data_IF_038858392022
#
_entry.id   IF_038858392022
#
_cell.length_a   1.000
_cell.length_b   1.000
_cell.length_c   1.000
_cell.angle_alpha   90.00
_cell.angle_beta   90.00
_cell.angle_gamma   90.00
#
_symmetry.space_group_name_H-M   'P 1'
#
loop_
_entity.id
_entity.type
_entity.pdbx_description
1 polymer ?
#
# COMPACT_ATOMS: atom_id res chain seq x y z
N UNK A 1 -15.68 29.68 1.76
CA UNK A 1 -15.28 29.85 1.14
C UNK A 1 -14.50 30.51 -0.06
N UNK A 2 -14.19 30.92 -0.99
CA UNK A 2 -13.63 31.04 -2.20
C UNK A 2 -12.12 30.22 -2.20
N UNK A 3 -12.37 29.81 -3.45
CA UNK A 3 -10.81 28.44 -3.19
C UNK A 3 -9.79 29.32 -3.72
N UNK A 4 -10.21 30.75 -4.15
CA UNK A 4 -8.79 31.40 -4.77
C UNK A 4 -8.85 32.72 -3.54
N UNK A 5 -7.76 32.95 -2.86
CA UNK A 5 -7.64 33.92 -1.98
C UNK A 5 -7.43 35.22 -2.26
N UNK A 6 -7.42 35.77 -3.62
CA UNK A 6 -6.91 36.69 -3.72
C UNK A 6 -8.10 37.49 -3.85
N UNK A 7 -8.30 38.85 -3.77
CA UNK A 7 -9.46 39.77 -4.10
C UNK A 7 -8.72 40.07 -5.79
N UNK A 8 -10.32 41.36 -6.13
CA UNK A 8 -9.48 41.73 -7.38
C UNK A 8 -9.14 42.99 -7.22
N UNK A 9 -9.01 43.75 -6.05
CA UNK A 9 -7.79 44.70 -5.38
C UNK A 9 -6.60 44.22 -5.40
N UNK A 10 -6.07 42.75 -5.21
CA UNK A 10 -4.65 41.73 -4.83
C UNK A 10 -4.32 41.33 -6.07
N UNK A 11 -5.23 41.09 -7.11
CA UNK A 11 -5.05 40.85 -8.85
C UNK A 11 -4.36 41.96 -9.43
N UNK A 12 -4.95 43.06 -9.56
CA UNK A 12 -5.19 44.56 -9.93
C UNK A 12 -3.51 45.03 -9.39
N UNK A 13 -3.30 45.17 -8.32
CA UNK A 13 -1.91 45.16 -7.73
C UNK A 13 -1.08 44.86 -7.99
N UNK A 14 -1.06 43.07 -7.99
CA UNK A 14 0.10 42.40 -9.36
C UNK A 14 0.34 42.55 -10.20
N UNK A 15 -0.89 42.79 -10.76
CA UNK A 15 -0.76 42.76 -12.31
C UNK A 15 0.03 44.03 -12.41
N UNK A 16 -0.13 45.59 -11.99
CA UNK A 16 0.31 46.63 -11.73
C UNK A 16 2.13 46.48 -11.57
N UNK A 17 2.53 45.62 -10.99
CA UNK A 17 3.65 45.43 -10.54
C UNK A 17 4.52 44.94 -11.34
N UNK A 18 4.06 43.71 -12.18
CA UNK A 18 4.29 42.78 -13.34
C UNK A 18 4.39 43.83 -14.42
N UNK A 19 3.83 44.87 -14.40
CA UNK A 19 3.05 45.53 -15.55
C UNK A 19 2.98 45.22 -16.42
N UNK A 20 1.74 44.19 -16.80
CA UNK A 20 0.65 44.18 -17.47
C UNK A 20 -0.60 44.38 -17.54
N UNK A 21 -1.39 44.23 -18.15
CA UNK A 21 -2.85 44.43 -18.35
C UNK A 21 -4.09 43.90 -17.77
N UNK A 22 -3.53 42.69 -18.19
CA UNK A 22 -4.51 41.34 -17.70
C UNK A 22 -3.97 39.88 -16.91
N UNK A 23 -4.92 39.55 -16.94
CA UNK A 23 -4.55 38.25 -16.32
C UNK A 23 -4.34 37.09 -17.56
N UNK A 24 -5.06 37.91 -19.03
CA UNK A 24 -4.76 36.59 -20.11
C UNK A 24 -3.39 37.44 -20.58
N UNK A 25 -2.76 38.61 -20.74
CA UNK A 25 -1.01 39.13 -21.14
C UNK A 25 -0.10 37.96 -20.45
N UNK A 26 -0.27 37.28 -19.07
CA UNK A 26 0.64 36.70 -18.60
C UNK A 26 0.65 35.08 -19.32
N UNK A 27 0.03 34.73 -19.89
CA UNK A 27 -0.12 33.59 -21.17
C UNK A 27 0.01 33.36 -22.55
N UNK A 28 0.41 34.79 -22.68
CA UNK A 28 1.24 35.25 -24.21
C UNK A 28 1.79 33.84 -25.05
N UNK A 29 2.71 33.28 -24.31
CA UNK A 29 3.64 32.29 -24.82
C UNK A 29 3.05 30.76 -25.17
N UNK A 30 1.70 30.44 -24.36
CA UNK A 30 1.07 29.33 -25.17
C UNK A 30 0.12 29.60 -26.65
N UNK A 31 0.89 29.06 -27.66
CA UNK A 31 0.43 29.10 -29.29
C UNK A 31 -1.57 29.32 -28.98
N UNK A 32 -2.02 29.75 -29.44
CA UNK A 32 -3.05 29.50 -29.81
C UNK A 32 -3.82 28.71 -30.06
N UNK A 33 -3.10 27.66 -30.89
CA UNK A 33 -4.09 26.75 -31.57
C UNK A 33 -3.92 25.73 -30.15
N UNK A 34 -3.52 25.64 -28.97
CA UNK A 34 -3.16 24.78 -27.94
C UNK A 34 -3.39 25.26 -26.36
N UNK A 35 -4.39 26.47 -26.95
CA UNK A 35 -5.41 27.11 -25.96
C UNK A 35 -6.62 26.10 -25.80
N UNK A 36 -7.08 26.14 -24.83
CA UNK A 36 -8.23 25.15 -24.42
C UNK A 36 -9.69 26.25 -24.40
N UNK A 37 -10.43 26.24 -25.91
CA UNK A 37 -11.45 27.04 -26.00
C UNK A 37 -12.64 26.77 -24.45
N UNK A 38 -12.58 25.79 -23.90
CA UNK A 38 -13.38 25.44 -22.77
C UNK A 38 -13.47 23.84 -22.88
N UNK A 39 -14.23 23.43 -21.70
CA UNK A 39 -14.00 22.24 -21.85
C UNK A 39 -15.51 21.49 -21.33
N UNK A 40 -15.78 21.11 -22.40
CA UNK A 40 -17.11 20.57 -22.89
C UNK A 40 -17.34 18.90 -21.95
N UNK A 41 -18.84 19.08 -21.70
CA UNK A 41 -19.09 18.08 -20.16
C UNK A 41 -18.88 18.47 -19.01
N UNK A 42 -17.91 19.87 -19.25
CA UNK A 42 -18.38 20.01 -17.23
C UNK A 42 -19.25 21.17 -17.28
N UNK A 43 -20.43 20.55 -15.81
CA UNK A 43 -21.72 21.45 -15.72
C UNK A 43 -20.91 22.82 -14.97
N UNK A 44 -22.02 23.66 -15.03
CA UNK A 44 -22.36 24.89 -14.10
C UNK A 44 -21.66 24.48 -12.93
N UNK A 45 -20.80 25.81 -12.01
CA UNK A 45 -20.55 25.44 -10.46
C UNK A 45 -21.79 24.98 -9.61
N UNK A 46 -21.25 24.52 -8.84
CA UNK A 46 -22.16 24.16 -7.64
C UNK A 46 -21.39 25.34 -6.05
N UNK A 47 -22.58 25.84 -5.82
CA UNK A 47 -22.10 26.38 -4.07
C UNK A 47 -21.64 25.10 -3.36
N UNK A 48 -20.98 25.23 -2.49
CA UNK A 48 -20.46 24.53 -1.31
C UNK A 48 -22.09 23.42 -0.57
N UNK A 49 -23.15 24.02 -0.25
CA UNK A 49 -24.17 23.42 0.04
C UNK A 49 -24.79 22.68 -1.09
N UNK A 50 -25.04 22.71 -1.99
CA UNK A 50 -25.26 22.32 -3.24
C UNK A 50 -24.33 21.26 -3.61
N UNK A 51 -23.44 21.29 -3.69
CA UNK A 51 -22.22 20.07 -4.09
C UNK A 51 -21.98 18.95 -2.91
N UNK A 52 -22.51 19.73 -1.62
CA UNK A 52 -23.05 18.52 -0.13
C UNK A 52 -24.12 17.71 -0.67
N UNK A 53 -24.95 18.37 -0.94
CA UNK A 53 -26.11 17.58 -0.80
C UNK A 53 -26.21 16.68 -1.81
N UNK A 54 -25.82 17.00 -2.83
CA UNK A 54 -25.47 16.14 -3.97
C UNK A 54 -24.61 14.95 -3.83
N UNK A 55 -23.38 15.25 -3.70
CA UNK A 55 -22.64 13.79 -3.04
C UNK A 55 -22.91 12.83 -1.68
N UNK A 56 -23.53 13.67 -0.51
CA UNK A 56 -24.84 12.96 0.23
C UNK A 56 -25.99 11.87 -0.43
N UNK A 57 -26.67 12.51 -1.42
CA UNK A 57 -27.82 11.97 -2.00
C UNK A 57 -27.19 10.61 -2.57
N UNK A 58 -25.87 10.92 -3.49
CA UNK A 58 -24.87 9.85 -4.12
C UNK A 58 -24.53 8.86 -3.12
N UNK A 59 -23.91 9.22 -2.28
CA UNK A 59 -23.39 8.55 -1.18
C UNK A 59 -24.30 7.20 -0.62
N UNK A 60 -25.45 8.01 -0.21
CA UNK A 60 -27.15 7.06 0.10
C UNK A 60 -27.41 5.70 -1.07
N UNK A 61 -26.81 6.04 -2.12
CA UNK A 61 -26.94 4.77 -3.30
C UNK A 61 -26.29 3.60 -2.69
N UNK A 62 -25.02 3.89 -2.66
CA UNK A 62 -24.07 2.92 -2.26
C UNK A 62 -24.46 1.25 -1.18
N UNK A 63 -25.24 2.26 -0.01
CA UNK A 63 -25.71 1.18 0.45
C UNK A 63 -24.61 0.94 1.59
N UNK A 64 -24.81 0.04 3.04
CA UNK A 64 -24.03 -0.16 4.13
C UNK A 64 -24.42 -1.53 4.27
N UNK A 65 -23.37 -2.60 2.99
CA UNK A 65 -23.72 -4.16 3.14
C UNK A 65 -23.05 -4.22 4.65
N UNK A 66 -23.41 -5.87 5.10
CA UNK A 66 -22.45 -6.38 6.15
C UNK A 66 -21.37 -6.84 4.90
N UNK A 67 -20.31 -6.85 5.22
CA UNK A 67 -19.20 -7.00 4.14
C UNK A 67 -18.15 -8.23 4.95
N UNK A 68 -18.49 -9.53 5.18
CA UNK A 68 -17.49 -10.42 5.00
C UNK A 68 -16.69 -11.13 4.51
N UNK A 69 -16.48 -11.23 3.00
CA UNK A 69 -15.48 -11.21 2.39
C UNK A 69 -13.95 -11.51 2.49
N UNK A 70 -13.67 -10.28 3.31
CA UNK A 70 -11.89 -10.46 3.75
C UNK A 70 -11.46 -10.39 2.98
N UNK A 71 -10.67 -10.86 2.44
CA UNK A 71 -9.19 -11.04 1.07
C UNK A 71 -8.51 -9.54 1.53
N UNK A 72 -7.95 -9.36 2.37
CA UNK A 72 -6.82 -8.19 2.30
C UNK A 72 -7.59 -6.70 2.89
N UNK A 73 -9.11 -6.74 3.03
CA UNK A 73 -9.72 -5.59 4.01
C UNK A 73 -10.60 -6.01 4.49
N UNK A 74 -10.89 -5.43 6.04
CA UNK A 74 -11.59 -6.22 6.78
C UNK A 74 -12.50 -5.26 7.75
N UNK A 75 -13.64 -5.05 7.91
CA UNK A 75 -14.75 -4.41 8.83
C UNK A 75 -14.11 -4.23 9.80
N UNK A 76 -14.01 -3.29 10.69
CA UNK A 76 -13.72 -3.04 11.89
C UNK A 76 -13.86 -1.82 12.64
N UNK A 77 -14.04 -1.86 14.21
CA UNK A 77 -14.19 -0.97 14.64
C UNK A 77 -12.94 -0.18 14.72
N UNK A 78 -13.54 1.74 13.88
CA UNK A 78 -12.41 2.75 14.04
C UNK A 78 -12.49 3.76 14.96
N UNK A 79 -11.51 3.99 16.30
CA UNK A 79 -11.91 4.40 17.28
C UNK A 79 -12.27 5.77 16.97
N UNK A 80 -13.55 6.99 17.50
CA UNK A 80 -13.49 7.68 16.92
C UNK A 80 -12.72 9.56 16.93
N UNK A 81 -11.62 8.67 18.26
CA UNK A 81 -10.19 9.78 18.54
C UNK A 81 -9.24 9.53 16.93
N UNK A 82 -9.69 8.24 16.26
CA UNK A 82 -8.72 8.46 15.04
C UNK A 82 -9.39 9.68 13.74
N UNK A 83 -10.47 9.80 13.99
CA UNK A 83 -11.40 10.95 12.65
C UNK A 83 -10.88 12.37 13.82
N UNK A 84 -11.32 12.23 14.67
CA UNK A 84 -10.70 13.55 15.32
C UNK A 84 -9.45 14.28 15.03
N UNK A 85 -8.60 13.01 14.87
CA UNK A 85 -6.98 13.35 14.77
C UNK A 85 -6.40 13.69 12.87
N UNK A 86 -7.00 12.84 12.44
CA UNK A 86 -7.28 12.52 10.91
C UNK A 86 -7.51 13.84 10.07
N UNK A 87 -8.50 14.66 10.48
CA UNK A 87 -9.05 15.68 10.22
C UNK A 87 -8.81 17.20 10.43
N UNK A 88 -8.05 17.14 11.39
CA UNK A 88 -7.16 18.28 11.99
C UNK A 88 -6.20 18.66 10.26
N UNK A 89 -6.05 20.05 9.95
CA UNK A 89 -5.47 20.81 9.15
C UNK A 89 -3.79 20.61 9.02
N UNK A 90 -3.54 20.65 10.23
CA UNK A 90 -2.08 20.49 10.50
C UNK A 90 -1.49 19.13 10.73
N UNK A 91 -2.43 17.95 10.46
CA UNK A 91 -2.17 16.69 10.08
C UNK A 91 -2.41 16.29 8.66
N UNK A 92 -2.99 16.82 7.76
CA UNK A 92 -3.49 16.24 6.39
C UNK A 92 -2.90 17.96 5.40
N UNK A 93 -2.89 18.22 5.71
CA UNK A 93 -2.27 19.68 4.60
C UNK A 93 -0.55 19.70 4.56
N UNK A 94 0.00 19.65 5.58
CA UNK A 94 1.66 19.24 5.80
C UNK A 94 1.99 18.11 4.37
N UNK A 95 2.92 18.38 3.82
CA UNK A 95 3.36 17.65 2.45
C UNK A 95 4.83 16.82 3.62
N UNK A 96 5.35 15.64 2.29
CA UNK A 96 7.08 15.68 2.72
C UNK A 96 7.82 16.30 3.87
N UNK A 97 8.45 15.58 5.16
CA UNK A 97 9.06 16.13 5.89
C UNK A 97 9.99 16.70 5.58
N UNK A 98 10.67 17.17 4.50
CA UNK A 98 11.87 18.02 3.82
C UNK A 98 12.47 18.43 4.92
N UNK A 99 11.66 19.59 6.08
CA UNK A 99 12.39 20.55 6.73
C UNK A 99 12.30 19.84 8.42
N UNK A 100 13.04 18.79 8.52
CA UNK A 100 12.74 17.58 9.48
C UNK A 100 12.41 18.93 11.02
N UNK A 101 13.50 20.02 11.17
CA UNK A 101 12.70 20.48 12.55
C UNK A 101 11.69 20.90 12.30
N UNK A 102 10.77 21.86 11.42
CA UNK A 102 9.65 22.26 11.36
C UNK A 102 8.64 21.30 11.02
N UNK A 103 9.00 19.53 11.60
CA UNK A 103 8.14 18.36 11.07
C UNK A 103 8.27 17.23 12.10
N UNK A 104 8.93 17.76 13.41
CA UNK A 104 9.19 16.49 14.27
C UNK A 104 8.20 16.09 14.57
N UNK A 105 6.75 16.57 14.79
CA UNK A 105 5.68 15.93 14.92
C UNK A 105 5.14 14.92 14.03
N UNK A 106 4.82 14.73 12.89
CA UNK A 106 5.00 13.92 12.30
C UNK A 106 6.12 12.61 11.87
N UNK A 107 7.06 13.25 12.02
CA UNK A 107 7.98 12.51 12.33
C UNK A 107 8.45 11.18 13.18
N UNK A 108 7.71 12.04 14.20
CA UNK A 108 8.20 11.20 15.36
C UNK A 108 6.40 9.99 15.42
N UNK A 109 5.52 10.52 14.51
CA UNK A 109 4.18 9.47 14.49
C UNK A 109 5.03 8.60 13.23
N UNK A 110 5.40 8.87 12.46
CA UNK A 110 6.44 7.56 11.38
C UNK A 110 7.72 6.94 12.21
N UNK A 111 8.03 7.81 13.02
CA UNK A 111 9.21 6.71 14.15
C UNK A 111 8.08 5.99 14.79
N UNK A 112 7.00 6.40 15.19
CA UNK A 112 6.35 5.05 16.17
C UNK A 112 5.52 4.19 15.58
N UNK A 113 4.77 4.18 14.23
CA UNK A 113 4.57 3.37 13.55
C UNK A 113 5.57 2.57 12.75
N UNK A 114 6.80 2.81 12.31
CA UNK A 114 8.20 1.80 12.22
C UNK A 114 8.26 1.12 13.56
N UNK A 115 8.80 1.78 14.82
CA UNK A 115 8.52 0.88 16.12
C UNK A 115 7.55 -0.12 16.23
N UNK A 116 6.18 0.52 15.98
CA UNK A 116 4.97 -0.79 16.23
C UNK A 116 5.14 -1.73 15.37
N UNK A 117 5.45 -1.54 13.69
CA UNK A 117 5.84 -2.66 13.09
C UNK A 117 7.09 -3.65 13.59
N UNK A 118 8.24 -3.17 13.77
CA UNK A 118 9.53 -3.54 14.28
C UNK A 118 8.93 -4.84 15.22
N UNK A 119 8.36 -3.87 15.85
CA UNK A 119 7.91 -5.33 17.70
C UNK A 119 6.60 -6.05 16.94
N UNK A 120 5.96 -5.66 15.98
CA UNK A 120 4.83 -6.92 15.42
C UNK A 120 5.61 -7.87 14.66
N UNK A 121 6.20 -7.51 13.99
CA UNK A 121 6.75 -8.45 12.51
C UNK A 121 8.24 -9.37 13.10
N UNK A 122 8.59 -8.76 14.65
CA UNK A 122 10.25 -9.16 15.17
C UNK A 122 11.27 -9.11 13.96
N UNK A 123 11.36 -7.94 13.69
CA UNK A 123 12.15 -7.83 12.39
C UNK A 123 12.76 -6.28 12.51
N UNK A 124 14.09 -5.97 12.03
CA UNK A 124 15.57 -5.03 12.75
C UNK A 124 14.49 -3.85 12.27
N UNK A 125 14.02 -3.87 10.96
CA UNK A 125 13.67 -2.41 10.60
C UNK A 125 12.06 -2.16 10.06
N UNK A 126 11.34 -0.94 9.53
CA UNK A 126 10.24 -0.91 8.87
C UNK A 126 10.56 0.27 8.53
N UNK A 127 9.83 0.61 7.00
CA UNK A 127 10.25 2.31 6.24
C UNK A 127 8.39 2.65 6.55
N UNK A 128 8.71 3.66 6.10
CA UNK A 128 7.55 4.81 6.77
C UNK A 128 6.49 4.41 6.24
N UNK A 129 6.08 2.93 5.50
CA UNK A 129 4.56 2.72 4.74
C UNK A 129 5.28 2.47 2.97
N UNK A 130 3.69 1.64 2.23
CA UNK A 130 4.09 1.64 1.08
C UNK A 130 2.87 1.75 0.83
N UNK A 131 2.24 1.97 -0.25
CA UNK A 131 1.01 2.40 -1.17
C UNK A 131 -0.06 1.12 -0.86
N UNK A 132 0.33 -0.20 -0.83
CA UNK A 132 -0.96 -1.22 -0.36
C UNK A 132 0.18 -2.11 -0.21
N UNK A 133 -0.69 -3.09 0.33
CA UNK A 133 0.44 -4.72 0.94
C UNK A 133 0.48 -5.58 -0.57
N UNK A 134 -0.02 -5.04 -2.01
CA UNK A 134 0.23 -6.18 -3.40
C UNK A 134 1.45 -5.51 -3.74
N UNK A 135 1.22 -4.03 -3.82
CA UNK A 135 2.67 -3.24 -4.09
C UNK A 135 4.07 -3.80 -2.99
N UNK A 136 3.77 -3.89 -1.55
CA UNK A 136 4.64 -3.86 -0.62
C UNK A 136 5.10 -5.19 -1.37
N UNK A 137 3.77 -6.39 -1.59
CA UNK A 137 5.02 -7.67 -2.03
C UNK A 137 5.43 -7.60 -2.58
N UNK A 138 5.02 -6.52 -4.43
CA UNK A 138 6.76 -6.11 -5.10
C UNK A 138 7.85 -6.40 -4.91
N UNK A 139 7.61 -4.99 -4.48
CA UNK A 139 8.79 -4.42 -3.26
C UNK A 139 10.10 -5.81 -2.49
N UNK A 140 9.10 -6.34 -2.05
CA UNK A 140 9.38 -7.57 -1.27
C UNK A 140 10.35 -8.29 -2.12
N UNK A 141 9.93 -8.63 -3.15
CA UNK A 141 10.18 -9.99 -4.16
C UNK A 141 11.16 -8.95 -5.01
N UNK A 142 11.28 -7.98 -5.12
CA UNK A 142 12.40 -7.08 -5.86
C UNK A 142 13.61 -6.67 -4.89
N UNK A 143 13.09 -6.73 -3.76
CA UNK A 143 13.88 -6.56 -2.65
C UNK A 143 15.04 -7.89 -2.88
N UNK A 144 14.33 -9.02 -2.28
CA UNK A 144 14.35 -10.39 -1.90
C UNK A 144 15.77 -11.06 -2.86
N UNK A 145 15.30 -10.62 -4.43
CA UNK A 145 15.74 -11.02 -5.56
C UNK A 145 17.59 -9.93 -5.65
N UNK A 146 17.68 -8.77 -5.16
CA UNK A 146 18.51 -7.63 -5.10
C UNK A 146 19.41 -8.52 -4.22
N UNK A 147 19.21 -8.99 -2.53
CA UNK A 147 19.64 -8.80 -1.97
C UNK A 147 20.06 -10.63 -1.93
N UNK A 148 19.48 -11.62 -2.30
CA UNK A 148 20.11 -12.75 -1.97
C UNK A 148 21.75 -12.67 -3.15
N UNK A 149 22.69 -12.90 -2.26
CA UNK A 149 23.90 -13.07 -3.05
C UNK A 149 24.38 -14.59 -3.73
N UNK A 150 23.56 -15.57 -3.09
CA UNK A 150 23.76 -17.15 -3.11
C UNK A 150 23.24 -17.66 -3.99
N UNK A 151 22.27 -16.70 -4.64
CA UNK A 151 21.34 -17.58 -5.64
C UNK A 151 21.48 -16.47 -6.98
N UNK A 152 22.41 -16.76 -8.08
CA UNK A 152 21.81 -16.07 -9.24
C UNK A 152 20.42 -15.61 -10.24
N UNK A 153 19.35 -17.17 -9.19
CA UNK A 153 18.31 -17.38 -9.97
C UNK A 153 17.27 -15.94 -10.09
N UNK A 154 16.08 -15.91 -10.93
CA UNK A 154 15.55 -14.67 -10.61
C UNK A 154 14.27 -15.01 -10.61
N UNK A 155 14.01 -16.48 -10.15
CA UNK A 155 12.82 -17.23 -9.99
C UNK A 155 12.54 -17.36 -8.45
N UNK A 156 11.05 -16.62 -7.82
CA UNK A 156 10.53 -16.55 -7.08
C UNK A 156 9.51 -17.70 -6.82
N UNK A 157 9.38 -18.76 -5.70
CA UNK A 157 7.91 -19.14 -5.45
C UNK A 157 6.78 -18.51 -4.98
N UNK A 158 6.11 -18.58 -5.46
CA UNK A 158 4.43 -17.68 -5.43
C UNK A 158 3.22 -18.79 -5.51
N UNK A 159 3.22 -18.83 -3.78
CA UNK A 159 2.14 -20.31 -3.72
C UNK A 159 0.81 -19.37 -3.85
N UNK A 160 -0.11 -19.90 -4.75
CA UNK A 160 -1.20 -19.79 -5.02
C UNK A 160 -2.53 -19.40 -3.57
N UNK A 161 -2.01 -19.61 -2.76
CA UNK A 161 -2.72 -19.57 -1.58
C UNK A 161 -2.61 -17.85 -1.06
N UNK A 162 -1.30 -17.29 -2.13
CA UNK A 162 -1.42 -15.32 -1.65
C UNK A 162 -2.20 -15.37 -2.43
N UNK A 163 -2.92 -14.03 -1.91
CA UNK A 163 -4.45 -13.46 -2.69
C UNK A 163 -4.21 -12.97 -3.81
N UNK A 164 -5.04 -13.35 -4.90
CA UNK A 164 -5.01 -13.10 -6.03
C UNK A 164 -4.86 -11.96 -7.00
N UNK A 165 -5.11 -10.98 -6.45
CA UNK A 165 -4.88 -9.69 -6.94
C UNK A 165 -3.27 -9.23 -6.25
N UNK A 166 -3.01 -9.57 -5.66
CA UNK A 166 -1.89 -9.70 -5.06
C UNK A 166 -0.55 -10.26 -5.99
N UNK A 167 -0.73 -11.54 -6.70
CA UNK A 167 -0.21 -12.12 -7.38
C UNK A 167 -0.12 -11.31 -8.54
N UNK A 168 -1.42 -10.77 -9.39
CA UNK A 168 -1.34 -9.96 -10.21
C UNK A 168 -0.74 -8.78 -10.62
N UNK A 169 -0.66 -7.82 -9.19
CA UNK A 169 -0.13 -6.53 -9.12
C UNK A 169 1.67 -6.78 -8.99
N UNK A 170 2.45 -8.33 -8.31
CA UNK A 170 3.25 -8.55 -7.84
C UNK A 170 3.55 -8.71 -9.76
N UNK A 171 3.34 -9.66 -10.04
CA UNK A 171 3.69 -9.84 -11.96
C UNK A 171 3.55 -8.53 -13.04
N UNK A 172 2.71 -7.90 -12.84
CA UNK A 172 2.72 -6.63 -13.87
C UNK A 172 3.85 -5.87 -13.40
N UNK A 173 4.44 -5.57 -12.12
CA UNK A 173 5.82 -4.91 -11.34
C UNK A 173 6.95 -5.64 -12.20
N UNK A 174 7.03 -7.09 -11.98
CA UNK A 174 8.52 -7.89 -11.76
C UNK A 174 8.86 -8.36 -13.62
N UNK A 175 7.31 -8.90 -14.37
CA UNK A 175 7.98 -9.13 -15.33
C UNK A 175 8.92 -8.85 -16.46
N UNK A 176 9.02 -7.16 -16.42
CA UNK A 176 10.27 -6.77 -17.52
C UNK A 176 11.34 -6.44 -16.72
N UNK A 177 11.54 -6.83 -15.86
CA UNK A 177 12.98 -7.30 -15.19
C UNK A 177 13.31 -8.60 -14.97
N UNK A 178 12.85 -9.71 -16.17
CA UNK A 178 12.97 -11.26 -16.14
C UNK A 178 12.93 -11.87 -14.62
N UNK A 179 11.68 -11.37 -13.83
CA UNK A 179 11.57 -11.94 -12.44
C UNK A 179 10.86 -13.07 -13.04
N UNK A 180 10.81 -14.33 -12.77
CA UNK A 180 10.13 -15.69 -12.59
C UNK A 180 9.27 -15.88 -11.42
N UNK A 181 7.72 -15.94 -11.66
CA UNK A 181 6.49 -16.13 -10.53
C UNK A 181 6.46 -17.75 -10.72
N UNK A 182 6.94 -18.39 -10.20
CA UNK A 182 6.86 -19.91 -10.22
C UNK A 182 5.10 -20.46 -9.51
N UNK A 183 4.37 -20.30 -9.56
CA UNK A 183 3.07 -20.68 -9.10
C UNK A 183 2.93 -21.48 -8.10
N UNK A 184 2.75 -21.79 -6.63
CA UNK A 184 2.90 -22.88 -6.06
C UNK A 184 1.63 -23.37 -6.03
N UNK A 185 1.12 -24.72 -6.71
CA UNK A 185 -0.22 -25.25 -5.98
C UNK A 185 -0.84 -25.21 -4.67
N UNK A 186 -1.81 -25.00 -4.08
CA UNK A 186 -2.33 -25.84 -2.72
C UNK A 186 -2.66 -27.12 -2.58
N UNK A 187 -2.78 -27.71 -1.39
CA UNK A 187 -3.15 -28.46 -0.92
C UNK A 187 -4.95 -28.74 -1.31
N UNK A 188 -6.01 -29.34 -2.31
CA UNK A 188 -7.18 -29.18 -2.14
C UNK A 188 -8.03 -29.41 -0.74
N UNK A 189 -7.12 -30.61 0.23
CA UNK A 189 -7.96 -30.77 1.30
C UNK A 189 -8.44 -29.77 2.70
N UNK A 190 -7.18 -29.20 2.73
CA UNK A 190 -6.69 -27.92 3.67
C UNK A 190 -6.77 -26.56 3.35
N UNK A 191 -6.10 -26.39 1.84
CA UNK A 191 -6.10 -25.34 1.32
C UNK A 191 -4.84 -24.58 1.57
N UNK A 192 -3.89 -25.22 2.31
CA UNK A 192 -1.98 -24.41 2.74
C UNK A 192 -1.27 -25.46 1.43
N UNK A 193 -0.18 -24.67 1.51
CA UNK A 193 1.17 -25.04 0.58
C UNK A 193 1.68 -25.88 1.54
N UNK A 194 2.06 -27.09 0.85
CA UNK A 194 2.74 -28.44 1.32
C UNK A 194 4.40 -28.33 0.74
N UNK A 195 4.89 -28.72 1.99
CA UNK A 195 6.73 -29.02 1.28
C UNK A 195 7.15 -29.84 -0.18
N UNK A 196 5.97 -30.59 -0.42
CA UNK A 196 6.07 -31.80 -1.50
C UNK A 196 5.42 -30.63 -2.92
N UNK A 197 5.07 -29.95 -2.51
CA UNK A 197 4.65 -29.12 -4.22
C UNK A 197 5.96 -27.90 -4.08
N UNK A 198 6.48 -27.85 -3.18
CA UNK A 198 7.32 -26.51 -3.22
C UNK A 198 8.93 -27.26 -3.95
N UNK A 199 8.99 -28.83 -3.29
CA UNK A 199 10.05 -29.38 -3.96
C UNK A 199 9.75 -30.25 -5.23
N UNK A 200 8.28 -30.26 -5.77
CA UNK A 200 8.62 -30.32 -7.54
C UNK A 200 8.08 -29.22 -8.19
N UNK A 201 8.73 -27.88 -7.52
CA UNK A 201 8.90 -26.77 -8.34
C UNK A 201 9.96 -26.30 -8.33
N UNK A 202 10.58 -26.63 -6.91
CA UNK A 202 12.62 -26.42 -6.85
C UNK A 202 13.17 -27.17 -7.50
N UNK A 203 13.19 -27.94 -8.62
CA UNK A 203 14.15 -28.58 -9.22
C UNK A 203 15.61 -27.68 -9.96
N UNK A 204 15.19 -26.42 -9.62
CA UNK A 204 16.41 -25.11 -9.66
C UNK A 204 16.64 -24.20 -7.77
N UNK A 205 17.29 -23.46 -7.80
CA UNK A 205 17.80 -22.67 -6.82
C UNK A 205 16.26 -21.65 -7.25
N UNK A 206 16.11 -20.81 -6.26
CA UNK A 206 15.14 -19.29 -6.24
C UNK A 206 15.71 -18.75 -5.10
N UNK A 207 14.84 -17.40 -5.73
CA UNK A 207 16.00 -16.42 -4.86
C UNK A 207 14.88 -16.26 -3.69
N UNK A 208 13.87 -16.49 -3.78
CA UNK A 208 12.72 -16.06 -2.80
C UNK A 208 11.22 -17.24 -2.65
N UNK A 209 10.92 -17.33 -1.51
CA UNK A 209 9.58 -18.28 -1.36
C UNK A 209 8.81 -17.50 -0.42
N UNK A 210 7.60 -17.24 -1.15
CA UNK A 210 6.55 -16.08 -0.42
C UNK A 210 6.02 -16.83 0.44
N UNK A 211 5.55 -16.59 1.92
CA UNK A 211 4.56 -17.04 2.72
C UNK A 211 3.67 -16.18 3.25
N UNK A 212 2.52 -16.79 2.92
CA UNK A 212 1.49 -15.68 3.03
C UNK A 212 0.40 -16.16 4.57
N UNK A 213 0.14 -15.43 5.68
CA UNK A 213 -0.20 -15.56 6.99
C UNK A 213 -0.90 -14.64 8.07
N UNK A 214 -1.96 -14.80 8.03
CA UNK A 214 -2.87 -16.45 7.33
C UNK A 214 -3.20 -16.09 5.90
N UNK A 215 -3.06 -17.48 4.83
CA UNK A 215 -3.17 -17.54 3.50
C UNK A 215 -4.55 -16.96 3.12
N UNK A 216 -5.36 -16.53 1.61
CA UNK A 216 -6.24 -16.11 1.33
C UNK A 216 -7.48 -16.57 1.68
N UNK A 217 -7.23 -18.19 2.02
CA UNK A 217 -8.39 -19.00 2.49
C UNK A 217 -8.68 -18.79 3.83
N UNK A 218 -7.97 -18.07 4.37
CA UNK A 218 -8.04 -17.81 5.93
C UNK A 218 -7.16 -18.91 7.03
N UNK A 219 -6.49 -19.26 6.18
CA UNK A 219 -5.62 -20.82 6.68
C UNK A 219 -4.65 -20.45 7.05
N UNK A 220 -3.96 -21.29 8.31
CA UNK A 220 -2.53 -21.02 9.26
C UNK A 220 -1.57 -21.70 8.18
N UNK A 221 -0.60 -21.57 7.77
CA UNK A 221 0.23 -22.16 6.90
C UNK A 221 1.44 -22.36 8.20
N UNK A 222 2.32 -23.57 7.51
CA UNK A 222 3.08 -24.07 8.43
C UNK A 222 4.65 -23.40 8.23
N UNK A 223 4.37 -22.08 8.62
CA UNK A 223 5.51 -20.89 8.38
C UNK A 223 6.78 -21.51 8.72
N UNK A 224 6.76 -21.96 9.93
CA UNK A 224 8.23 -22.71 10.52
C UNK A 224 8.97 -23.35 9.48
N UNK A 225 8.03 -24.72 8.91
CA UNK A 225 8.62 -25.51 8.03
C UNK A 225 8.84 -25.11 6.40
N UNK A 226 8.18 -24.09 6.36
CA UNK A 226 7.88 -23.37 5.11
C UNK A 226 9.44 -22.24 4.79
N UNK A 227 9.73 -21.89 6.35
CA UNK A 227 10.73 -20.39 6.11
C UNK A 227 12.37 -21.90 5.87
N UNK A 228 12.01 -22.43 7.16
CA UNK A 228 13.46 -22.88 7.49
C UNK A 228 14.21 -23.98 6.05
N UNK A 229 12.48 -24.38 5.03
CA UNK A 229 12.73 -25.07 3.63
C UNK A 229 13.39 -24.40 2.43
N UNK A 230 13.50 -22.78 2.95
CA UNK A 230 13.63 -21.87 1.76
C UNK A 230 15.19 -21.70 1.99
N UNK A 231 15.36 -21.72 3.33
CA UNK A 231 16.81 -21.10 3.70
C UNK A 231 17.75 -22.89 3.41
N UNK A 232 17.26 -23.60 3.64
CA UNK A 232 18.33 -24.74 3.35
C UNK A 232 18.25 -25.26 1.87
N UNK A 233 17.82 -23.92 1.08
CA UNK A 233 17.94 -23.65 -0.22
C UNK A 233 18.70 -22.42 -0.68
N UNK A 234 19.03 -21.74 0.03
CA UNK A 234 19.45 -20.32 0.04
C UNK A 234 18.52 -19.71 -0.12
N UNK A 235 17.16 -20.19 -0.61
CA UNK A 235 16.28 -19.32 -0.87
C UNK A 235 15.82 -17.96 0.50
N UNK A 236 15.34 -16.85 0.38
CA UNK A 236 14.94 -15.55 1.22
C UNK A 236 13.82 -15.78 1.46
N UNK A 237 13.41 -15.58 2.56
CA UNK A 237 11.83 -15.96 3.09
C UNK A 237 11.28 -14.64 2.96
N UNK A 238 9.71 -14.43 2.51
CA UNK A 238 8.92 -13.43 2.67
C UNK A 238 7.11 -13.62 2.96
N UNK A 239 7.50 -13.26 4.60
CA UNK A 239 6.26 -12.89 4.67
C UNK A 239 5.03 -12.12 4.38
N UNK A 240 4.00 -12.45 3.89
CA UNK A 240 2.86 -11.47 4.07
C UNK A 240 1.51 -11.95 4.52
N UNK A 241 1.90 -10.81 5.89
CA UNK A 241 1.26 -11.08 7.03
C UNK A 241 0.32 -10.19 6.87
N UNK A 242 -0.97 -10.40 7.69
CA UNK A 242 -2.04 -9.31 8.56
C UNK A 242 -1.60 -8.96 9.84
N UNK A 243 -1.28 -7.78 10.27
CA UNK A 243 -0.71 -7.32 11.04
C UNK A 243 -1.20 -7.44 12.49
N UNK A 244 -2.95 -7.59 12.26
CA UNK A 244 -3.40 -7.67 13.58
C UNK A 244 -3.55 -9.31 13.61
N UNK A 245 -3.47 -10.05 13.25
CA UNK A 245 -3.20 -11.47 13.17
C UNK A 245 -1.90 -11.67 14.32
N UNK A 246 -0.59 -10.95 13.75
CA UNK A 246 0.69 -11.04 14.56
C UNK A 246 0.39 -10.42 16.09
N UNK A 247 -0.73 -10.31 16.65
CA UNK A 247 -1.14 -10.39 18.30
C UNK A 247 -1.16 -10.74 19.16
N UNK A 248 -1.53 -12.17 18.00
CA UNK A 248 -1.70 -13.83 18.67
C UNK A 248 -0.98 -14.43 18.02
N UNK A 249 -0.31 -14.45 16.72
CA UNK A 249 0.66 -15.39 15.93
C UNK A 249 1.64 -14.97 16.11
N UNK A 250 3.17 -16.07 15.93
CA UNK A 250 4.18 -16.19 16.24
C UNK A 250 4.88 -14.72 14.67
N UNK A 251 5.38 -14.26 15.80
CA UNK A 251 5.45 -13.17 14.49
C UNK A 251 6.95 -13.34 13.61
N UNK A 252 6.58 -12.83 12.90
CA UNK A 252 7.84 -13.43 11.24
C UNK A 252 9.09 -13.52 11.64
N UNK A 253 10.12 -12.28 12.47
CA UNK A 253 11.35 -12.54 13.20
C UNK A 253 11.66 -14.37 13.77
N UNK A 254 10.70 -14.79 14.02
CA UNK A 254 10.77 -16.06 15.00
C UNK A 254 10.12 -17.21 14.33
N UNK A 255 9.84 -16.83 12.81
CA UNK A 255 9.57 -18.59 11.93
C UNK A 255 10.68 -19.00 11.54
N UNK A 256 10.55 -20.01 11.93
CA UNK A 256 11.49 -21.42 11.78
C UNK A 256 12.49 -20.95 12.52
N UNK A 257 13.92 -21.50 12.14
CA UNK A 257 15.47 -21.10 12.67
C UNK A 257 16.18 -19.60 13.37
N UNK A 258 15.63 -18.98 11.78
CA UNK A 258 16.25 -17.75 11.89
C UNK A 258 15.38 -16.49 11.39
N UNK A 259 14.10 -17.13 11.14
CA UNK A 259 13.12 -15.87 11.14
C UNK A 259 12.80 -15.42 9.18
N UNK A 260 12.02 -14.77 9.05
CA UNK A 260 11.92 -14.81 7.83
C UNK A 260 12.26 -13.11 7.30
N UNK A 261 13.27 -13.37 6.31
CA UNK A 261 14.35 -12.10 5.94
C UNK A 261 13.31 -10.93 5.44
N UNK A 262 11.71 -10.80 5.10
CA UNK A 262 11.62 -9.91 4.82
C UNK A 262 9.78 -9.88 5.21
N UNK A 263 9.07 -9.22 5.83
CA UNK A 263 7.78 -8.97 5.87
C UNK A 263 7.12 -7.76 5.40
N UNK A 264 5.75 -8.25 4.57
CA UNK A 264 5.12 -7.09 4.01
C UNK A 264 3.78 -7.51 4.25
N UNK A 265 3.01 -6.84 4.45
CA UNK A 265 1.06 -6.60 4.17
C UNK A 265 0.35 -5.58 4.16
N UNK A 266 -0.83 -5.65 3.90
CA UNK A 266 -1.99 -4.57 4.29
C UNK A 266 -1.85 -3.87 5.57
N UNK A 267 -1.92 -2.36 6.00
CA UNK A 267 -2.19 -1.85 7.01
C UNK A 267 -3.62 -1.55 7.36
N UNK A 268 -4.51 -1.68 6.31
CA UNK A 268 -5.69 -1.57 6.64
C UNK A 268 -6.29 -2.19 8.09
N UNK A 269 -5.96 -2.88 8.68
CA UNK A 269 -6.32 -3.29 9.98
C UNK A 269 -6.07 -2.63 11.04
N UNK A 270 -5.39 -1.49 10.48
CA UNK A 270 -4.63 -0.86 11.98
C UNK A 270 -5.36 0.58 12.14
N UNK A 271 -7.27 0.02 11.81
CA UNK A 271 -7.86 1.62 11.91
C UNK A 271 -8.14 2.68 11.03
N UNK A 272 -8.08 1.61 9.68
CA UNK A 272 -7.96 2.25 8.45
C UNK A 272 -9.60 2.02 7.98
N UNK A 273 -10.30 2.85 6.99
CA UNK A 273 -11.92 2.41 6.79
C UNK A 273 -11.96 1.46 5.53
N UNK A 274 -12.96 0.68 4.69
CA UNK A 274 -12.76 -0.30 3.91
C UNK A 274 -12.31 0.75 2.52
N UNK A 275 -13.00 1.94 2.64
CA UNK A 275 -13.64 3.10 2.03
C UNK A 275 -13.44 2.62 0.05
N UNK A 276 -13.82 1.50 0.11
CA UNK A 276 -13.88 1.05 -1.71
C UNK A 276 -12.53 0.86 -1.99
N UNK A 277 -11.86 0.47 -1.54
CA UNK A 277 -10.11 0.13 -1.72
C UNK A 277 -8.58 0.65 -1.34
N UNK A 278 -9.53 1.85 -0.82
CA UNK A 278 -8.39 2.80 -0.24
C UNK A 278 -8.75 4.13 0.39
N UNK A 279 -7.58 5.29 0.69
CA UNK A 279 -6.30 4.89 1.13
C UNK A 279 -5.29 3.79 1.67
N UNK A 280 -4.99 2.60 1.79
CA UNK A 280 -4.40 2.49 2.74
C UNK A 280 -2.81 2.80 3.07
N UNK A 281 -1.72 1.62 3.91
CA UNK A 281 -0.64 1.92 3.95
C UNK A 281 0.46 0.59 4.33
#
# INVERSE_FOLDING_TARGET
>A
MPFIPHTEDDVTAMLNVIGVQSIDDLFDEIPPDLRAVGLDGIPPGLSEMEIAQLMQARARNDGLPLCFIGAGAYDHHIPAAVWQLTTRGEFYSAYTPYQAEASQGTLQVLYEFQSMMTALTGLDVSNASLYDGATALAEAVLMAVRANRKVSSKRVLMPRTVHPAYRRTVQSIVRNQGIELVEIPFDPQNGCTRLEQLDAAADDRCAALVIPQPNFFGILEDVDALTDWAHARDALAIGVVNPLALALLSPPGDWGSDGADIACGEGQPLGMPLASGGPYL
#
